data_IF_562508211023
#
_entry.id   IF_562508211023
#
_cell.length_a   1.000
_cell.length_b   1.000
_cell.length_c   1.000
_cell.angle_alpha   90.00
_cell.angle_beta   90.00
_cell.angle_gamma   90.00
#
_symmetry.space_group_name_H-M   'P 1'
#
loop_
_entity.id
_entity.type
_entity.pdbx_description
1 polymer ?
#
# COMPACT_ATOMS: atom_id res chain seq x y z
N UNK A 1 3.31 -3.87 -17.78
CA UNK A 1 4.47 -3.31 -18.32
C UNK A 1 4.11 -2.86 -19.42
N UNK A 2 3.47 -1.06 -19.83
CA UNK A 2 3.31 -0.77 -20.91
C UNK A 2 4.45 0.14 -21.28
N UNK A 3 5.32 -0.26 -22.17
CA UNK A 3 6.70 0.94 -22.91
C UNK A 3 5.73 1.96 -23.37
N UNK A 4 6.58 2.59 -22.82
CA UNK A 4 5.93 4.41 -23.64
C UNK A 4 7.06 4.94 -24.81
N UNK A 5 7.19 5.87 -25.38
CA UNK A 5 7.89 6.12 -26.54
C UNK A 5 9.38 6.51 -25.81
N UNK A 6 9.54 7.12 -24.61
CA UNK A 6 10.81 6.81 -23.74
C UNK A 6 10.93 5.83 -22.98
N UNK A 7 12.32 5.55 -22.17
CA UNK A 7 12.73 4.44 -21.43
C UNK A 7 11.35 4.14 -19.72
N UNK A 8 10.89 5.30 -20.11
CA UNK A 8 9.27 5.12 -18.90
C UNK A 8 8.67 4.26 -18.67
N UNK A 9 8.01 3.78 -17.74
CA UNK A 9 7.11 2.58 -17.37
C UNK A 9 6.27 2.50 -16.19
N UNK A 10 4.76 2.62 -16.66
CA UNK A 10 3.70 2.73 -16.47
C UNK A 10 3.61 1.37 -15.11
N UNK A 11 3.21 1.52 -14.13
CA UNK A 11 3.25 -0.23 -13.32
C UNK A 11 1.81 0.25 -13.00
N UNK A 12 0.92 -0.97 -12.62
CA UNK A 12 -0.48 -1.05 -11.83
C UNK A 12 -0.20 -2.60 -11.24
N UNK A 13 -0.54 -2.67 -10.00
CA UNK A 13 -0.13 -3.31 -8.91
C UNK A 13 -1.52 -3.27 -8.51
N UNK A 14 -2.84 -4.18 -8.36
CA UNK A 14 -3.86 -4.09 -7.80
C UNK A 14 -3.67 -5.81 -6.28
N UNK A 15 -4.41 -5.83 -5.76
CA UNK A 15 -4.55 -6.67 -4.73
C UNK A 15 -5.95 -6.61 -3.96
N UNK A 16 -6.89 -8.17 -4.23
CA UNK A 16 -8.04 -8.14 -3.56
C UNK A 16 -8.14 -9.46 -2.92
N UNK A 17 -8.80 -9.50 -1.49
CA UNK A 17 -8.70 -10.09 -0.30
C UNK A 17 -10.00 -10.69 -0.11
N UNK A 18 -10.56 -11.42 0.29
CA UNK A 18 -11.90 -11.87 0.73
C UNK A 18 -11.60 -13.66 1.41
N UNK A 19 -11.63 -13.54 3.10
CA UNK A 19 -11.65 -14.54 3.89
C UNK A 19 -13.43 -14.76 4.21
N UNK A 20 -13.68 -16.18 4.18
CA UNK A 20 -15.20 -16.50 4.28
C UNK A 20 -15.00 -17.61 4.74
N UNK A 21 -16.14 -18.43 5.24
CA UNK A 21 -16.11 -19.60 5.87
C UNK A 21 -16.94 -19.59 7.10
N UNK A 22 -17.52 -20.47 7.57
CA UNK A 22 -17.97 -21.25 9.03
C UNK A 22 -17.50 -20.14 10.32
N UNK A 23 -16.59 -20.46 10.29
CA UNK A 23 -15.62 -19.84 11.14
C UNK A 23 -14.47 -18.92 11.24
N UNK A 24 -15.15 -18.06 9.77
CA UNK A 24 -13.74 -16.94 9.88
C UNK A 24 -13.70 -15.96 10.39
N UNK A 25 -15.04 -15.70 11.49
CA UNK A 25 -14.58 -14.72 12.34
C UNK A 25 -13.76 -14.89 13.39
N UNK A 26 -13.23 -16.40 13.91
CA UNK A 26 -12.42 -16.59 14.80
C UNK A 26 -11.02 -16.59 13.96
N UNK A 27 -10.71 -16.41 12.64
CA UNK A 27 -9.16 -16.51 11.61
C UNK A 27 -8.68 -15.05 12.39
N UNK A 28 -8.33 -14.58 13.29
CA UNK A 28 -8.05 -12.98 13.42
C UNK A 28 -6.43 -13.12 12.84
N UNK A 29 -6.15 -14.15 12.68
CA UNK A 29 -4.73 -14.14 12.87
C UNK A 29 -4.29 -13.76 11.15
N UNK A 30 -5.21 -14.53 10.19
CA UNK A 30 -4.94 -14.59 8.98
C UNK A 30 -5.95 -13.45 8.08
N UNK A 31 -6.32 -12.17 9.30
CA UNK A 31 -7.06 -11.34 8.54
C UNK A 31 -6.13 -10.27 8.01
N UNK A 32 -6.88 -9.39 6.76
CA UNK A 32 -5.83 -8.36 5.84
C UNK A 32 -5.37 -6.89 6.98
N UNK A 33 -4.31 -6.39 6.57
CA UNK A 33 -3.83 -5.17 7.05
C UNK A 33 -3.10 -4.52 6.10
N UNK A 34 -3.33 -3.62 5.80
CA UNK A 34 -2.72 -2.10 4.98
C UNK A 34 -1.88 -1.63 5.53
N UNK A 35 -1.38 -0.62 4.91
CA UNK A 35 -0.34 0.18 5.12
C UNK A 35 1.43 -0.27 4.73
N UNK A 36 2.06 0.29 4.68
CA UNK A 36 3.67 0.60 4.76
C UNK A 36 4.19 0.06 3.65
N UNK A 37 5.34 0.09 3.28
CA UNK A 37 5.95 0.08 1.90
C UNK A 37 6.00 -0.88 1.08
N UNK A 38 4.87 -1.90 1.50
CA UNK A 38 4.60 -2.74 0.79
C UNK A 38 3.23 -2.63 0.47
N UNK A 39 2.43 -1.62 0.63
CA UNK A 39 1.04 -2.25 0.81
C UNK A 39 0.63 -0.34 0.54
N UNK A 40 0.19 0.06 1.14
CA UNK A 40 0.10 1.76 0.84
C UNK A 40 1.33 2.35 1.75
N UNK A 41 2.07 2.82 1.05
CA UNK A 41 3.30 3.79 1.57
C UNK A 41 2.90 5.09 2.27
N UNK A 42 3.31 5.66 3.22
CA UNK A 42 3.51 6.47 3.79
C UNK A 42 2.29 5.96 4.92
N UNK A 43 1.59 5.27 5.14
CA UNK A 43 1.09 4.67 6.41
C UNK A 43 1.65 3.78 7.09
N UNK A 44 2.06 4.06 8.34
CA UNK A 44 2.66 2.64 9.47
C UNK A 44 2.16 1.33 8.98
N UNK A 45 3.14 0.35 9.02
CA UNK A 45 3.06 -0.78 8.74
C UNK A 45 1.59 -1.56 9.24
N UNK A 46 0.78 -2.17 8.76
CA UNK A 46 -0.69 -3.05 9.21
C UNK A 46 -1.69 -1.95 9.75
N UNK A 47 -1.22 -0.04 9.76
CA UNK A 47 -2.44 1.01 10.54
C UNK A 47 -3.77 1.11 9.32
N UNK A 48 -3.72 0.59 8.28
CA UNK A 48 -5.00 0.65 7.40
C UNK A 48 -5.86 -0.41 7.54
N UNK A 49 -6.68 -0.62 9.07
CA UNK A 49 -7.86 -1.29 9.51
C UNK A 49 -9.41 -0.76 9.11
N UNK A 50 -10.04 -1.80 9.24
CA UNK A 50 -11.67 -1.95 9.00
C UNK A 50 -11.79 -0.85 10.37
N UNK A 51 -12.60 0.49 10.38
CA UNK A 51 -13.37 0.92 11.44
C UNK A 51 -14.03 0.55 12.48
N UNK A 52 -13.64 0.79 13.71
CA UNK A 52 -15.05 0.80 14.84
C UNK A 52 -14.50 -0.63 15.27
N UNK A 53 -15.27 -1.34 15.58
CA UNK A 53 -14.67 -2.34 16.35
C UNK A 53 -13.85 -3.77 16.28
N UNK A 54 -13.35 -3.69 14.44
CA UNK A 54 -12.71 -4.49 14.01
C UNK A 54 -11.03 -3.69 13.49
N UNK A 55 -11.22 -2.55 14.32
CA UNK A 55 -9.83 -1.66 14.12
C UNK A 55 -8.48 -2.52 14.78
N UNK A 56 -8.74 -3.17 15.70
CA UNK A 56 -7.64 -4.11 16.19
C UNK A 56 -7.57 -4.93 15.52
N UNK A 57 -8.52 -5.64 14.81
CA UNK A 57 -8.19 -6.86 14.49
C UNK A 57 -8.46 -6.88 13.04
N UNK A 58 -7.99 -6.21 12.51
CA UNK A 58 -8.11 -6.31 10.31
C UNK A 58 -9.32 -6.58 10.27
N UNK A 59 -8.99 -6.97 8.76
CA UNK A 59 -10.40 -7.05 7.34
C UNK A 59 -10.50 -8.36 7.23
N UNK A 60 -12.00 -9.35 7.14
CA UNK A 60 -11.59 -10.14 6.34
C UNK A 60 -11.97 -9.89 4.93
N UNK A 61 -11.49 -8.28 4.50
CA UNK A 61 -11.90 -7.92 2.89
C UNK A 61 -10.82 -7.18 2.55
N UNK A 62 -10.27 -6.75 1.60
CA UNK A 62 -9.60 -5.89 1.03
C UNK A 62 -8.90 -5.58 -0.28
N UNK A 63 -8.79 -4.58 -0.68
CA UNK A 63 -8.64 -3.81 -1.85
C UNK A 63 -7.15 -2.97 -1.87
N UNK A 64 -6.55 -3.03 -2.77
CA UNK A 64 -5.12 -2.45 -2.85
C UNK A 64 -4.45 -1.99 -4.58
N UNK A 65 -4.82 -0.73 -4.38
CA UNK A 65 -4.04 -0.50 -5.73
C UNK A 65 -2.70 0.23 -5.40
N UNK A 66 -1.73 0.00 -6.53
CA UNK A 66 -0.58 1.01 -6.45
C UNK A 66 -0.25 1.23 -8.26
N UNK A 67 0.02 2.71 -8.24
CA UNK A 67 0.33 3.29 -9.55
C UNK A 67 1.48 3.45 -9.67
N UNK A 68 2.67 3.21 -10.44
CA UNK A 68 4.17 3.82 -10.03
C UNK A 68 4.30 4.11 -11.87
N UNK A 69 4.52 5.51 -11.34
CA UNK A 69 5.32 5.89 -13.05
C UNK A 69 7.48 5.73 -12.93
N UNK A 70 8.01 4.91 -13.50
CA UNK A 70 9.25 4.72 -13.52
C UNK A 70 9.97 4.98 -14.21
N UNK A 71 11.01 5.78 -14.34
CA UNK A 71 12.04 6.56 -15.02
C UNK A 71 13.17 6.05 -14.67
N UNK A 72 14.45 5.43 -15.43
CA UNK A 72 15.65 5.80 -14.93
C UNK A 72 16.38 6.64 -15.09
N UNK A 73 17.39 7.08 -13.97
CA UNK A 73 18.24 7.86 -14.09
C UNK A 73 19.46 7.77 -14.58
N UNK A 74 19.58 6.82 -14.28
CA UNK A 74 21.41 5.91 -14.48
C UNK A 74 20.88 4.39 -14.81
N UNK A 75 21.71 3.36 -15.12
CA UNK A 75 21.95 1.96 -15.33
C UNK A 75 21.37 1.22 -14.08
N UNK A 76 21.51 1.91 -13.04
CA UNK A 76 21.55 0.58 -11.76
C UNK A 76 20.64 1.79 -10.60
N UNK A 77 20.17 3.19 -11.12
CA UNK A 77 19.08 4.01 -10.13
C UNK A 77 18.10 4.23 -11.00
N UNK A 78 16.91 4.07 -10.38
CA UNK A 78 15.73 3.99 -10.83
C UNK A 78 14.55 5.45 -10.29
N UNK A 79 14.40 5.85 -10.69
CA UNK A 79 13.10 7.24 -9.64
C UNK A 79 12.08 6.86 -10.17
N UNK A 80 11.08 7.20 -9.23
CA UNK A 80 9.80 6.76 -9.03
C UNK A 80 8.60 7.89 -8.43
N UNK A 81 7.95 7.93 -8.95
CA UNK A 81 6.38 8.67 -8.77
C UNK A 81 5.29 7.43 -8.67
N UNK A 82 4.24 7.99 -7.46
CA UNK A 82 3.80 6.58 -7.11
C UNK A 82 2.44 7.21 -6.40
N UNK A 83 1.27 6.92 -6.69
CA UNK A 83 -0.37 6.91 -5.95
C UNK A 83 -0.50 5.67 -5.29
N UNK A 84 -1.06 5.49 -4.58
CA UNK A 84 -1.25 4.15 -3.80
C UNK A 84 -2.58 4.55 -2.72
N UNK A 85 -3.29 3.45 -3.05
CA UNK A 85 -4.71 3.53 -2.70
C UNK A 85 -5.52 1.73 -2.07
N UNK A 86 -5.81 1.87 -0.80
CA UNK A 86 -6.08 0.46 -0.26
C UNK A 86 -7.05 1.02 0.74
N UNK A 87 -7.94 -0.29 1.25
CA UNK A 87 -9.07 -0.67 2.35
C UNK A 87 -8.83 -1.46 2.50
N UNK A 88 -9.48 -2.06 3.41
CA UNK A 88 -9.62 -3.19 4.69
C UNK A 88 -11.30 -3.21 5.14
N UNK A 89 -11.79 -3.90 4.94
CA UNK A 89 -13.22 -4.22 5.62
C UNK A 89 -13.50 -5.60 6.50
N UNK A 90 -14.06 -5.36 7.54
CA UNK A 90 -14.45 -6.20 8.71
C UNK A 90 -16.20 -6.62 8.82
N UNK A 91 -16.55 -7.36 9.10
CA UNK A 91 -17.72 -7.69 9.53
C UNK A 91 -19.15 -7.62 9.29
N UNK A 92 -19.94 -6.97 9.43
CA UNK A 92 -21.49 -6.27 8.67
C UNK A 92 -20.79 -5.32 7.62
N UNK A 93 -20.05 -4.84 7.37
CA UNK A 93 -19.36 -3.71 6.23
C UNK A 93 -19.64 -4.20 5.24
N UNK A 94 -19.97 -3.48 4.03
CA UNK A 94 -20.19 -3.93 2.84
C UNK A 94 -19.38 -2.68 1.30
N UNK A 95 -18.69 -3.94 0.80
CA UNK A 95 -17.57 -3.21 -0.01
C UNK A 95 -17.29 -2.39 -0.68
N UNK A 96 -18.93 -2.33 -1.58
CA UNK A 96 -19.57 -0.80 -2.30
C UNK A 96 -20.11 0.44 -1.76
N UNK A 97 -20.87 0.29 -0.58
CA UNK A 97 -21.08 1.44 0.60
C UNK A 97 -20.56 2.04 1.26
N UNK A 98 -19.42 1.36 1.57
CA UNK A 98 -18.42 1.74 2.88
C UNK A 98 -16.63 1.80 2.01
N UNK A 99 -16.89 1.98 0.69
CA UNK A 99 -15.51 2.47 0.06
C UNK A 99 -14.95 3.56 0.24
N UNK A 100 -13.80 3.75 0.97
CA UNK A 100 -12.87 4.94 1.47
C UNK A 100 -12.00 5.06 1.39
N UNK A 101 -11.08 4.64 0.35
CA UNK A 101 -9.50 3.78 0.45
C UNK A 101 -9.03 4.92 0.95
N UNK A 102 -7.85 4.76 1.86
CA UNK A 102 -7.02 5.53 2.30
C UNK A 102 -5.57 5.66 1.28
N UNK A 103 -5.07 6.55 0.97
CA UNK A 103 -4.33 7.08 -0.30
C UNK A 103 -3.37 7.78 0.15
N UNK A 104 -2.29 7.42 -0.75
CA UNK A 104 -1.09 8.20 -0.67
C UNK A 104 -0.40 8.97 -1.74
N UNK A 105 1.02 9.63 -2.23
CA UNK A 105 1.46 9.78 -2.71
C UNK A 105 2.83 10.10 -2.51
N UNK A 106 3.78 10.09 -3.36
CA UNK A 106 5.49 9.77 -2.91
C UNK A 106 6.10 10.16 -3.78
N UNK A 107 7.44 9.84 -4.18
CA UNK A 107 8.54 9.25 -4.60
C UNK A 107 9.24 8.89 -4.08
N UNK A 108 9.89 8.16 -5.09
CA UNK A 108 10.83 7.13 -4.67
C UNK A 108 12.33 7.21 -5.80
N UNK A 109 13.17 6.58 -4.86
CA UNK A 109 14.86 5.93 -5.72
C UNK A 109 14.81 4.59 -5.54
N UNK A 110 14.78 3.90 -6.50
CA UNK A 110 15.17 2.04 -6.20
C UNK A 110 16.77 2.25 -6.84
N UNK A 111 17.72 1.23 -6.46
CA UNK A 111 19.02 1.28 -6.39
C UNK A 111 19.11 -0.46 -6.64
N UNK A 112 19.97 -1.13 -7.50
CA UNK A 112 20.04 -2.57 -7.45
C UNK A 112 21.71 -2.63 -7.17
N UNK A 113 21.47 -3.40 -5.49
CA UNK A 113 22.66 -3.08 -5.35
C UNK A 113 23.19 -5.13 -5.28
N UNK A 114 24.57 -5.20 -5.53
CA UNK A 114 24.87 -7.01 -5.49
C UNK A 114 23.72 -7.66 -5.37
N UNK A 115 22.71 -7.99 -6.29
CA UNK A 115 21.79 -8.61 -6.89
C UNK A 115 20.17 -8.38 -5.64
N UNK A 116 20.42 -7.19 -4.88
CA UNK A 116 19.19 -7.00 -4.12
C UNK A 116 18.85 -5.97 -4.97
N UNK A 117 17.51 -5.40 -4.51
CA UNK A 117 17.18 -4.18 -4.78
C UNK A 117 16.70 -3.02 -3.14
N UNK A 118 17.90 -2.03 -3.70
CA UNK A 118 17.18 -1.31 -2.18
C UNK A 118 16.24 0.24 -2.60
N UNK A 119 15.46 0.06 -1.55
CA UNK A 119 14.41 0.97 -2.14
C UNK A 119 14.38 2.13 -0.81
N UNK A 120 14.17 3.47 -1.58
CA UNK A 120 13.50 4.68 -0.58
C UNK A 120 12.97 5.62 -1.16
N UNK A 121 11.68 5.45 -0.06
CA UNK A 121 10.37 5.67 -0.37
C UNK A 121 10.00 6.95 -0.04
N UNK A 122 9.72 8.31 -0.27
CA UNK A 122 8.94 9.30 0.49
C UNK A 122 7.77 9.95 0.34
N UNK A 123 6.85 9.25 1.05
CA UNK A 123 5.36 8.94 1.00
C UNK A 123 4.28 10.12 1.76
N UNK A 124 3.77 10.27 1.46
CA UNK A 124 2.57 11.40 1.92
C UNK A 124 1.65 11.05 2.29
N UNK A 125 0.95 10.92 3.34
CA UNK A 125 -0.71 10.07 3.21
C UNK A 125 -1.82 11.64 3.09
N UNK A 126 -2.83 10.98 2.74
CA UNK A 126 -3.99 12.02 1.52
C UNK A 126 -5.25 12.14 2.71
N UNK A 127 -5.18 10.85 3.55
CA UNK A 127 -6.53 10.54 4.22
C UNK A 127 -6.20 10.13 5.62
N UNK A 128 -6.44 10.89 6.48
CA UNK A 128 -6.63 10.66 8.22
C UNK A 128 -6.59 8.74 8.94
N UNK A 129 -6.07 8.68 9.66
CA UNK A 129 -6.88 7.30 9.87
C UNK A 129 -7.87 7.28 10.94
N UNK A 130 -8.55 6.59 11.57
CA UNK A 130 -9.63 6.12 12.20
C UNK A 130 -8.56 6.86 14.06
N UNK A 131 -9.31 7.44 14.68
CA UNK A 131 -8.50 8.22 15.77
C UNK A 131 -7.86 9.34 15.70
N UNK A 132 -7.44 9.47 14.41
CA UNK A 132 -6.61 10.40 13.97
C UNK A 132 -6.96 11.96 13.94
N UNK A 133 -6.67 13.09 14.45
CA UNK A 133 -7.44 14.46 14.11
C UNK A 133 -6.75 14.74 12.92
N UNK A 134 -5.75 14.57 12.85
CA UNK A 134 -5.18 15.56 11.52
C UNK A 134 -4.39 13.90 10.57
N UNK A 135 -4.11 14.34 8.94
CA UNK A 135 -3.70 13.86 8.16
C UNK A 135 -2.34 13.97 8.45
N UNK A 136 -1.27 12.49 8.80
CA UNK A 136 0.11 12.57 8.82
C UNK A 136 0.71 13.26 7.73
N UNK A 137 1.83 13.88 8.03
CA UNK A 137 3.13 14.55 7.48
C UNK A 137 3.53 13.89 6.82
N UNK A 138 4.44 13.69 5.90
CA UNK A 138 5.71 12.98 5.00
C UNK A 138 6.45 11.45 5.90
N UNK A 139 6.35 10.69 5.70
CA UNK A 139 7.23 9.80 5.78
C UNK A 139 8.15 9.37 5.01
N UNK A 140 9.41 8.98 5.19
CA UNK A 140 10.82 8.12 4.74
C UNK A 140 10.44 6.65 5.28
N UNK A 141 10.44 5.95 4.30
CA UNK A 141 10.25 4.59 4.60
C UNK A 141 11.62 3.50 3.37
N UNK A 142 12.24 2.72 4.05
CA UNK A 142 13.39 2.39 3.02
C UNK A 142 13.69 0.65 3.98
N UNK A 143 13.48 -0.49 2.62
CA UNK A 143 13.51 -1.77 2.34
C UNK A 143 14.38 -2.21 1.48
N UNK A 144 15.22 -3.55 1.91
CA UNK A 144 16.35 -4.09 1.28
C UNK A 144 15.63 -5.28 0.76
N UNK A 145 15.39 -6.13 -0.29
CA UNK A 145 15.05 -7.30 -0.22
C UNK A 145 15.43 -7.55 -1.90
N UNK A 146 15.04 -8.93 -2.25
CA UNK A 146 15.08 -9.30 -3.65
C UNK A 146 13.78 -9.05 -4.26
N UNK A 147 14.26 -8.69 -5.56
CA UNK A 147 13.69 -7.92 -6.98
C UNK A 147 13.04 -8.93 -7.26
N UNK A 148 11.33 -9.49 -6.91
CA UNK A 148 10.64 -9.72 -7.32
C UNK A 148 9.17 -9.18 -7.60
#
# INVERSE_FOLDING_TARGET
FIPTWWKLVLVFHTQFGYIGGRDAEYLRFERFYLGGIRSVRGYAQYSITPPGEYSQFGGNRMAQLNVEYRFPITSMLRGIIFFDAGQTWGGTQKVWKDFSPKKSVGLGIRFDFLGALARLEYAKPLDKLEGESKVRGWKLEFDIGPSF
#
